data_IF_492999634206
#
_entry.id   IF_492999634206
#
_cell.length_a   1.000
_cell.length_b   1.000
_cell.length_c   1.000
_cell.angle_alpha   90.00
_cell.angle_beta   90.00
_cell.angle_gamma   90.00
#
_symmetry.space_group_name_H-M   'P 1'
#
loop_
_entity.id
_entity.type
_entity.pdbx_description
1 polymer ?
#
# COMPACT_ATOMS: atom_id res chain seq x y z
N UNK A 1 -0.12 -30.41 15.15
CA UNK A 1 -0.67 -30.43 13.69
C UNK A 1 -1.35 -29.30 13.22
N UNK A 2 -1.31 -28.22 12.34
CA UNK A 2 -2.24 -27.58 11.95
C UNK A 2 -3.50 -27.91 11.11
N UNK A 3 -4.33 -27.86 11.87
CA UNK A 3 -5.83 -28.28 11.40
C UNK A 3 -6.34 -28.00 9.80
N UNK A 4 -5.72 -29.21 9.06
CA UNK A 4 -5.68 -28.86 7.65
C UNK A 4 -7.55 -28.56 7.25
N UNK A 5 -8.55 -28.77 8.41
CA UNK A 5 -10.03 -28.04 8.01
C UNK A 5 -10.12 -26.54 7.74
N UNK A 6 -8.88 -25.60 8.18
CA UNK A 6 -8.84 -24.54 8.56
C UNK A 6 -8.21 -24.13 7.01
N UNK A 7 -7.59 -24.85 6.03
CA UNK A 7 -7.26 -24.51 4.70
C UNK A 7 -8.54 -24.10 3.90
N UNK A 8 -9.27 -23.24 3.92
CA UNK A 8 -10.38 -22.74 2.92
C UNK A 8 -8.94 -22.38 1.76
N UNK A 9 -9.67 -23.24 0.53
CA UNK A 9 -9.30 -23.63 -0.16
C UNK A 9 -10.08 -22.45 -1.18
N UNK A 10 -9.14 -21.18 -1.32
CA UNK A 10 -9.57 -20.09 -1.77
C UNK A 10 -9.96 -20.60 -3.24
N UNK A 11 -11.56 -21.33 -3.59
CA UNK A 11 -11.37 -21.05 -5.00
C UNK A 11 -11.43 -20.28 -6.15
N UNK A 12 -11.00 -18.74 -5.61
CA UNK A 12 -10.66 -17.73 -6.26
C UNK A 12 -9.73 -17.30 -6.56
N UNK A 13 -8.23 -18.18 -6.44
CA UNK A 13 -7.10 -17.42 -6.75
C UNK A 13 -6.13 -18.97 -7.57
N UNK A 14 -6.96 -19.16 -8.88
CA UNK A 14 -6.21 -19.89 -9.96
C UNK A 14 -5.17 -18.44 -10.49
N UNK A 15 -4.64 -17.58 -10.18
CA UNK A 15 -3.26 -16.84 -10.55
C UNK A 15 -2.79 -17.92 -11.54
N UNK A 16 -2.63 -17.24 -12.53
CA UNK A 16 -2.03 -17.22 -13.86
C UNK A 16 -0.64 -17.59 -13.72
N UNK A 17 0.04 -18.63 -13.97
CA UNK A 17 1.15 -18.79 -13.35
C UNK A 17 2.28 -17.75 -13.28
N UNK A 18 2.04 -16.75 -14.43
CA UNK A 18 2.44 -15.44 -14.77
C UNK A 18 2.91 -14.29 -13.36
N UNK A 19 1.54 -14.19 -12.69
CA UNK A 19 1.37 -13.80 -11.61
C UNK A 19 1.33 -14.08 -10.29
N UNK A 20 2.00 -15.06 -10.08
CA UNK A 20 2.47 -15.69 -8.92
C UNK A 20 3.16 -14.76 -8.22
N UNK A 21 2.69 -14.55 -6.95
CA UNK A 21 3.51 -13.41 -6.10
C UNK A 21 3.86 -14.10 -4.32
N UNK A 22 4.89 -13.58 -3.85
CA UNK A 22 5.63 -14.06 -2.73
C UNK A 22 4.56 -14.63 -1.74
N UNK A 23 4.04 -15.31 -1.25
CA UNK A 23 3.23 -15.82 -0.49
C UNK A 23 3.38 -14.50 1.14
N UNK A 24 4.36 -13.71 1.15
CA UNK A 24 4.53 -12.56 2.54
C UNK A 24 4.23 -11.30 2.05
N UNK A 25 3.95 -11.31 0.75
CA UNK A 25 3.54 -10.28 0.32
C UNK A 25 1.68 -10.16 0.39
N UNK A 26 1.69 -8.74 0.40
CA UNK A 26 -0.19 -8.99 0.22
C UNK A 26 -0.68 -9.20 -1.28
N UNK A 27 -1.56 -10.16 -0.91
CA UNK A 27 -2.05 -10.47 -2.64
C UNK A 27 -3.44 -9.57 -2.54
N UNK A 28 -3.31 -8.90 -3.86
CA UNK A 28 -3.92 -8.09 -4.43
C UNK A 28 -5.81 -8.91 -4.57
N UNK A 29 -6.76 -7.83 -4.39
CA UNK A 29 -6.51 -6.29 -4.10
C UNK A 29 -6.36 -6.58 -2.83
N UNK A 30 -5.41 -5.03 -2.13
CA UNK A 30 -5.24 -4.87 -1.05
C UNK A 30 -5.09 -3.62 -0.59
N UNK A 31 -5.22 -3.31 0.68
CA UNK A 31 -4.36 -1.57 1.30
C UNK A 31 -3.19 -1.69 2.11
N UNK A 32 -2.57 -1.10 1.25
CA UNK A 32 -1.15 -1.26 2.75
C UNK A 32 -0.88 0.47 2.84
N UNK A 33 -0.15 0.74 3.72
CA UNK A 33 -0.44 2.19 4.75
C UNK A 33 1.10 2.22 4.94
N UNK A 34 2.51 3.31 4.67
CA UNK A 34 3.33 3.43 5.12
C UNK A 34 3.60 4.23 5.90
N UNK A 35 4.30 4.18 7.19
CA UNK A 35 4.50 5.66 7.88
C UNK A 35 5.95 5.86 8.24
N UNK A 36 5.90 6.65 8.41
CA UNK A 36 7.55 7.54 8.55
C UNK A 36 7.74 9.12 8.54
N UNK A 37 8.77 9.36 9.14
CA UNK A 37 9.22 10.38 8.66
C UNK A 37 9.82 10.94 7.30
N UNK A 38 10.32 12.21 7.24
CA UNK A 38 10.94 12.52 5.70
C UNK A 38 12.12 12.35 5.86
N UNK A 39 12.71 11.10 4.61
CA UNK A 39 13.89 10.88 4.30
C UNK A 39 13.82 9.24 4.82
N UNK A 40 12.69 8.60 5.33
CA UNK A 40 12.49 7.28 5.57
C UNK A 40 12.10 6.30 5.15
N UNK A 41 12.95 6.66 3.38
CA UNK A 41 12.47 5.66 2.14
C UNK A 41 11.56 5.40 1.95
N UNK A 42 10.30 6.03 2.15
CA UNK A 42 8.71 5.28 2.14
C UNK A 42 8.57 4.76 0.08
N UNK A 43 9.05 6.47 -0.40
CA UNK A 43 9.20 6.67 -1.56
C UNK A 43 9.88 5.60 -2.23
N UNK A 44 11.25 5.48 -2.01
CA UNK A 44 12.04 4.06 -2.39
C UNK A 44 11.28 2.36 -2.56
N UNK A 45 10.83 2.29 -1.08
CA UNK A 45 10.33 1.36 -0.48
C UNK A 45 8.92 1.10 -2.13
N UNK A 46 7.93 2.16 -2.08
CA UNK A 46 6.90 2.31 -2.91
C UNK A 46 7.43 1.50 -4.76
N UNK A 47 8.53 2.48 -4.77
CA UNK A 47 9.37 2.26 -6.59
C UNK A 47 9.47 0.89 -6.24
N UNK A 48 10.53 0.14 -5.11
CA UNK A 48 10.64 -1.21 -4.69
C UNK A 48 9.77 -1.94 -5.56
N UNK A 49 8.83 -1.79 -4.50
CA UNK A 49 7.42 -2.61 -4.93
C UNK A 49 7.23 -2.71 -6.35
N UNK A 50 6.87 -2.13 -6.80
CA UNK A 50 6.47 -1.92 -8.39
C UNK A 50 7.01 -2.41 -9.40
N UNK A 51 8.52 -1.84 -9.48
CA UNK A 51 9.50 -2.02 -10.29
C UNK A 51 10.61 -3.10 -10.16
N UNK A 52 10.13 -3.79 -8.62
CA UNK A 52 11.28 -4.97 -8.46
C UNK A 52 12.59 -4.75 -8.09
N UNK A 53 14.15 -5.42 -7.79
CA UNK A 53 15.28 -4.69 -7.46
C UNK A 53 15.98 -5.21 -9.08
N UNK A 54 16.64 -4.54 -9.55
CA UNK A 54 17.43 -4.87 -10.65
C UNK A 54 18.49 -5.62 -10.63
N UNK A 55 19.27 -5.35 -9.33
CA UNK A 55 20.62 -5.95 -9.31
C UNK A 55 20.80 -7.73 -9.46
N UNK A 56 19.86 -8.20 -9.14
CA UNK A 56 19.77 -9.79 -9.10
C UNK A 56 19.67 -10.44 -10.64
N UNK A 57 20.20 -10.05 -11.36
CA UNK A 57 20.48 -11.05 -13.10
C UNK A 57 20.60 -12.29 -12.80
N UNK A 58 20.99 -12.58 -11.55
CA UNK A 58 21.25 -14.61 -11.45
C UNK A 58 20.35 -14.93 -10.38
N UNK A 59 18.90 -14.24 -10.31
CA UNK A 59 17.89 -15.03 -9.26
C UNK A 59 16.98 -15.96 -10.15
N UNK A 60 17.27 -17.43 -10.32
CA UNK A 60 16.17 -18.04 -10.61
C UNK A 60 14.87 -18.33 -10.41
N UNK A 61 14.78 -17.67 -8.80
CA UNK A 61 13.53 -17.46 -8.42
C UNK A 61 13.07 -15.91 -8.41
N UNK A 62 11.57 -16.21 -8.84
CA UNK A 62 10.96 -15.26 -8.95
C UNK A 62 10.76 -13.95 -8.36
N UNK A 63 11.14 -14.61 -6.90
CA UNK A 63 10.80 -13.88 -5.21
C UNK A 63 11.07 -12.58 -5.17
N UNK A 64 12.17 -12.00 -6.60
CA UNK A 64 12.71 -10.38 -6.70
C UNK A 64 11.41 -9.62 -7.20
N UNK A 65 10.90 -9.86 -7.85
CA UNK A 65 10.11 -9.33 -9.18
C UNK A 65 8.95 -8.43 -7.81
N UNK A 66 8.38 -8.72 -6.56
CA UNK A 66 7.37 -8.21 -5.68
C UNK A 66 5.85 -8.02 -6.77
N UNK A 67 5.30 -6.89 -6.89
CA UNK A 67 4.46 -6.23 -7.94
C UNK A 67 4.83 -6.04 -9.48
N UNK A 68 6.07 -5.91 -9.92
CA UNK A 68 6.14 -5.91 -10.78
C UNK A 68 5.69 -6.48 -12.47
N UNK A 69 5.12 -5.95 -13.01
CA UNK A 69 4.13 -6.53 -14.13
C UNK A 69 2.76 -6.99 -13.56
N UNK A 70 2.24 -7.24 -11.97
CA UNK A 70 1.35 -7.41 -11.94
C UNK A 70 0.20 -6.18 -12.00
N UNK A 71 -0.20 -5.38 -11.65
CA UNK A 71 -1.20 -3.88 -11.81
C UNK A 71 -0.73 -3.71 -13.74
N UNK A 72 -2.01 -3.72 -14.38
CA UNK A 72 -2.95 -3.14 -15.41
C UNK A 72 -2.28 -1.97 -15.88
N UNK A 73 -2.90 -1.33 -14.49
CA UNK A 73 -2.88 0.16 -14.49
C UNK A 73 -2.13 0.65 -13.61
N UNK A 74 -1.87 1.61 -12.79
CA UNK A 74 -0.51 2.21 -11.98
C UNK A 74 -0.98 4.01 -12.10
N UNK A 75 -2.13 4.32 -10.76
CA UNK A 75 -2.59 5.65 -11.00
C UNK A 75 -1.65 6.22 -9.64
N UNK A 76 -1.11 7.34 -10.00
CA UNK A 76 -0.44 8.15 -8.92
C UNK A 76 -0.78 9.27 -8.59
N UNK A 77 -1.36 10.11 -7.32
CA UNK A 77 -1.55 10.89 -6.33
C UNK A 77 -0.59 11.79 -5.63
N UNK A 78 -0.11 12.36 -6.54
CA UNK A 78 0.90 13.35 -5.54
C UNK A 78 1.22 14.69 -6.40
N UNK A 79 1.54 15.27 -5.54
CA UNK A 79 1.85 17.10 -5.90
C UNK A 79 3.06 17.19 -6.14
N UNK A 80 4.25 15.94 -5.97
CA UNK A 80 5.42 16.05 -6.03
C UNK A 80 5.91 15.24 -7.00
N UNK A 81 4.94 14.43 -7.62
CA UNK A 81 5.91 13.28 -8.35
C UNK A 81 6.90 13.07 -9.20
N UNK A 82 6.55 14.27 -10.38
CA UNK A 82 7.56 14.59 -11.30
C UNK A 82 8.53 15.62 -11.08
N UNK A 83 8.53 15.73 -10.06
CA UNK A 83 9.49 16.88 -9.10
C UNK A 83 10.34 16.08 -8.50
N UNK A 84 10.57 14.83 -7.98
CA UNK A 84 11.28 14.32 -6.89
C UNK A 84 12.05 13.38 -7.90
N UNK A 85 13.42 13.40 -8.37
CA UNK A 85 14.24 12.59 -8.63
C UNK A 85 14.53 11.25 -8.85
N UNK A 86 13.91 10.74 -8.18
CA UNK A 86 13.62 9.03 -7.58
C UNK A 86 12.83 9.08 -8.08
N UNK A 87 11.49 9.48 -8.44
CA UNK A 87 10.35 9.29 -9.27
C UNK A 87 10.62 9.44 -10.65
N UNK A 88 11.26 10.84 -11.47
CA UNK A 88 11.18 10.76 -12.21
C UNK A 88 11.66 10.11 -13.50
N UNK A 89 12.37 8.61 -12.88
CA UNK A 89 12.56 7.68 -13.58
C UNK A 89 11.82 6.68 -14.11
N UNK A 90 10.64 6.92 -13.30
CA UNK A 90 9.35 6.23 -13.45
C UNK A 90 8.84 5.88 -14.75
N UNK A 91 8.50 5.03 -15.66
CA UNK A 91 7.96 4.57 -16.30
C UNK A 91 6.52 4.59 -16.27
N UNK A 92 5.58 5.34 -15.47
CA UNK A 92 4.15 5.52 -15.31
C UNK A 92 3.91 6.71 -15.86
N UNK A 93 2.50 6.29 -17.40
CA UNK A 93 2.36 7.14 -18.17
C UNK A 93 1.82 8.95 -17.82
N UNK A 94 2.18 9.96 -18.14
CA UNK A 94 1.90 10.67 -17.90
C UNK A 94 0.51 11.29 -17.18
N UNK A 95 -0.60 10.16 -18.17
CA UNK A 95 -1.67 10.73 -17.94
C UNK A 95 -2.22 9.92 -16.67
N UNK A 96 -1.45 9.00 -15.88
CA UNK A 96 -1.95 8.25 -14.71
C UNK A 96 -0.97 8.95 -13.57
N UNK A 97 -1.05 10.34 -13.44
CA UNK A 97 0.15 11.15 -13.11
C UNK A 97 -0.74 12.50 -12.45
N UNK A 98 -1.34 12.38 -11.30
CA UNK A 98 -2.50 13.56 -10.78
C UNK A 98 -1.54 14.34 -9.43
N UNK A 99 -1.31 15.72 -9.81
CA UNK A 99 -0.58 16.59 -8.84
C UNK A 99 -1.37 17.55 -8.61
N UNK A 100 -2.72 18.01 -9.22
CA UNK A 100 -3.39 18.56 -8.30
C UNK A 100 -4.84 18.02 -7.40
N UNK A 101 -4.11 17.89 -5.64
CA UNK A 101 -5.02 17.65 -4.88
C UNK A 101 -6.64 17.87 -4.91
N UNK A 102 -7.49 19.13 -5.64
CA UNK A 102 -8.80 19.23 -5.56
C UNK A 102 -9.18 18.58 -6.43
N UNK A 103 -8.14 17.91 -7.42
CA UNK A 103 -8.88 17.09 -8.65
C UNK A 103 -9.38 15.50 -7.69
N UNK A 104 -8.23 15.30 -7.05
CA UNK A 104 -8.43 13.75 -6.48
C UNK A 104 -9.66 12.82 -6.16
N UNK A 105 -10.75 13.61 -5.77
CA UNK A 105 -11.93 12.99 -5.21
C UNK A 105 -12.80 12.26 -6.61
N UNK A 106 -12.45 13.73 -7.92
CA UNK A 106 -13.26 13.23 -9.12
C UNK A 106 -12.51 12.09 -9.47
N UNK A 107 -11.36 12.46 -10.35
CA UNK A 107 -10.55 11.47 -10.91
C UNK A 107 -10.63 9.82 -10.47
N UNK A 108 -10.81 10.02 -8.78
CA UNK A 108 -10.64 8.36 -8.37
C UNK A 108 -12.05 8.22 -8.32
N UNK A 109 -13.00 8.51 -8.56
CA UNK A 109 -14.24 8.35 -8.89
C UNK A 109 -14.41 7.58 -9.91
N UNK A 110 -14.30 8.39 -10.95
CA UNK A 110 -14.20 8.36 -12.82
C UNK A 110 -13.80 6.85 -12.79
N UNK A 111 -12.28 6.64 -12.13
CA UNK A 111 -11.29 5.56 -12.20
C UNK A 111 -12.48 3.85 -11.60
N UNK A 112 -13.21 4.61 -10.23
CA UNK A 112 -14.18 3.58 -9.87
C UNK A 112 -15.20 3.17 -10.78
N UNK A 113 -15.52 4.32 -11.53
CA UNK A 113 -17.13 3.94 -11.77
C UNK A 113 -16.67 3.21 -13.65
N UNK A 114 -15.52 3.87 -14.03
CA UNK A 114 -15.02 2.46 -15.30
C UNK A 114 -14.70 1.29 -14.77
N UNK A 115 -14.11 1.18 -13.67
CA UNK A 115 -13.74 -0.18 -12.90
C UNK A 115 -14.94 -1.12 -13.20
N UNK A 116 -16.16 -0.51 -12.31
CA UNK A 116 -17.04 -0.99 -12.05
C UNK A 116 -17.62 -1.39 -13.70
N UNK A 117 -17.90 -0.73 -14.30
CA UNK A 117 -18.32 -0.92 -15.69
C UNK A 117 -17.57 -1.75 -16.46
N UNK A 118 -16.49 -2.13 -16.10
CA UNK A 118 -15.30 -3.33 -16.99
C UNK A 118 -16.12 -4.67 -16.23
N UNK A 119 -16.11 -4.48 -14.71
CA UNK A 119 -15.78 -5.91 -13.91
C UNK A 119 -17.38 -6.19 -14.55
N UNK A 120 -18.82 -5.48 -14.26
CA UNK A 120 -20.12 -5.48 -15.06
C UNK A 120 -20.11 -6.29 -16.23
N UNK A 121 -19.37 -5.99 -17.21
CA UNK A 121 -19.35 -6.30 -18.68
C UNK A 121 -18.77 -7.47 -19.05
N UNK A 122 -17.10 -7.31 -18.38
CA UNK A 122 -15.61 -9.10 -18.69
C UNK A 122 -16.30 -9.72 -17.44
N UNK A 123 -16.87 -9.08 -16.35
CA UNK A 123 -16.59 -10.31 -15.07
C UNK A 123 -15.44 -9.81 -14.08
N UNK A 124 -15.41 -10.04 -13.25
CA UNK A 124 -14.07 -9.82 -12.33
C UNK A 124 -12.97 -9.97 -12.31
N UNK A 125 -12.85 -11.63 -13.02
CA UNK A 125 -11.45 -12.30 -13.32
C UNK A 125 -10.70 -11.21 -14.80
N UNK A 126 -11.41 -11.23 -15.71
CA UNK A 126 -11.09 -10.28 -16.71
C UNK A 126 -11.22 -8.74 -16.45
N UNK A 127 -11.62 -8.08 -15.63
CA UNK A 127 -11.07 -7.09 -15.36
C UNK A 127 -9.89 -6.83 -15.14
N UNK A 128 -9.34 -5.42 -15.59
CA UNK A 128 -7.83 -4.60 -14.81
C UNK A 128 -7.31 -4.80 -13.43
N UNK A 129 -6.41 -5.42 -12.47
CA UNK A 129 -6.32 -5.37 -11.54
C UNK A 129 -5.14 -3.76 -11.29
N UNK A 130 -5.59 -2.72 -10.72
CA UNK A 130 -5.56 -1.44 -10.60
C UNK A 130 -5.20 -1.16 -9.23
N UNK A 131 -3.50 -0.41 -9.44
CA UNK A 131 -3.44 -0.03 -8.20
C UNK A 131 -3.37 1.72 -8.12
N UNK A 132 -3.47 2.59 -6.67
CA UNK A 132 -3.95 3.64 -6.44
C UNK A 132 -2.90 4.02 -5.61
N UNK A 133 -1.62 4.91 -5.87
CA UNK A 133 -0.67 5.13 -5.41
C UNK A 133 -0.70 6.71 -4.37
N UNK A 134 -0.70 7.20 -3.07
CA UNK A 134 -1.13 8.24 -2.64
C UNK A 134 0.05 8.47 -1.88
N UNK A 135 1.28 9.93 -2.67
CA UNK A 135 1.86 9.99 -2.00
C UNK A 135 2.26 11.80 -1.39
N UNK A 136 3.09 12.23 -0.42
CA UNK A 136 2.95 13.12 0.06
C UNK A 136 2.06 14.28 -0.14
N UNK A 137 1.50 13.48 0.54
CA UNK A 137 -0.13 14.26 0.87
C UNK A 137 -0.55 14.95 2.11
N UNK A 138 1.36 14.74 3.08
CA UNK A 138 0.93 15.53 4.33
C UNK A 138 0.70 17.38 4.31
N UNK A 139 -0.26 17.33 4.98
CA UNK A 139 -0.81 18.76 5.23
C UNK A 139 -1.99 18.66 4.80
N UNK A 140 -2.38 18.22 3.39
CA UNK A 140 -4.00 18.04 3.16
C UNK A 140 -5.14 17.75 3.62
N UNK A 141 -6.04 17.83 3.84
CA UNK A 141 -7.46 17.40 4.37
C UNK A 141 -8.00 16.14 3.53
N UNK A 142 -7.40 16.00 2.75
CA UNK A 142 -7.51 14.96 1.78
C UNK A 142 -7.29 13.61 2.88
N UNK A 143 -6.29 13.21 3.34
CA UNK A 143 -6.06 12.07 3.83
C UNK A 143 -6.70 11.85 5.40
N UNK A 144 -7.37 13.13 6.10
CA UNK A 144 -8.43 12.83 7.34
C UNK A 144 -9.88 13.04 6.88
N UNK A 145 -9.99 13.31 5.63
CA UNK A 145 -11.43 13.39 5.72
C UNK A 145 -12.45 12.21 5.45
N UNK A 146 -12.65 11.93 6.74
CA UNK A 146 -14.22 11.20 7.12
C UNK A 146 -14.83 10.13 6.28
N UNK A 147 -15.42 11.28 5.30
CA UNK A 147 -16.56 11.09 4.24
C UNK A 147 -15.88 11.13 2.97
N UNK A 148 -14.30 11.08 2.72
CA UNK A 148 -14.01 11.46 1.40
C UNK A 148 -13.93 10.20 0.97
N UNK A 149 -13.47 10.19 -0.29
CA UNK A 149 -13.19 9.23 -1.83
C UNK A 149 -12.24 7.93 -1.04
N UNK A 150 -11.20 8.51 -0.64
CA UNK A 150 -9.77 7.71 0.05
C UNK A 150 -10.86 6.80 1.32
N UNK A 151 -11.76 6.61 1.74
CA UNK A 151 -12.72 5.88 2.44
C UNK A 151 -13.25 5.20 2.26
N UNK A 152 -13.90 5.67 0.75
CA UNK A 152 -14.82 5.13 -0.31
C UNK A 152 -14.01 3.42 -0.39
N UNK A 153 -12.73 3.94 -0.98
CA UNK A 153 -11.86 2.65 -1.73
C UNK A 153 -11.39 2.29 -0.83
N UNK A 154 -11.12 2.70 0.24
CA UNK A 154 -10.75 1.30 1.40
C UNK A 154 -11.72 0.32 1.70
N UNK A 155 -13.00 0.99 2.01
CA UNK A 155 -14.08 -0.32 2.12
C UNK A 155 -14.48 -1.05 1.06
N UNK A 156 -13.85 -0.52 -0.41
CA UNK A 156 -14.72 -1.11 -1.29
C UNK A 156 -13.80 -1.54 -2.10
N UNK A 157 -12.68 -1.65 -2.23
CA UNK A 157 -11.12 -2.23 -2.89
C UNK A 157 -11.21 -3.12 -3.10
N UNK A 158 -12.49 -4.38 -2.65
CA UNK A 158 -11.95 -5.92 -2.85
C UNK A 158 -13.18 -5.75 -4.54
N UNK A 159 -14.37 -4.99 -4.06
CA UNK A 159 -15.54 -4.87 -5.35
C UNK A 159 -14.63 -4.28 -6.35
N UNK A 160 -13.52 -3.71 -6.51
CA UNK A 160 -13.12 -2.64 -7.21
C UNK A 160 -11.95 -3.30 -8.20
N UNK A 161 -11.53 -4.30 -7.49
CA UNK A 161 -10.10 -5.16 -7.77
C UNK A 161 -9.33 -3.90 -8.08
N UNK A 162 -9.18 -2.81 -6.86
CA UNK A 162 -8.16 -2.02 -6.50
C UNK A 162 -7.52 -2.17 -5.61
N UNK A 163 -6.23 -1.82 -5.63
CA UNK A 163 -5.39 -2.27 -4.93
C UNK A 163 -4.73 -0.47 -4.25
N UNK A 164 -4.44 -0.50 -2.84
CA UNK A 164 -3.77 0.72 -2.50
C UNK A 164 -2.59 0.63 -1.60
N UNK A 165 -1.65 1.81 -2.34
CA UNK A 165 -0.81 1.91 -1.26
C UNK A 165 -0.43 3.58 -0.74
N UNK A 166 -0.64 3.82 0.34
CA UNK A 166 -0.88 5.26 0.85
C UNK A 166 0.56 5.55 1.71
N UNK A 167 1.33 6.93 1.35
CA UNK A 167 2.06 6.87 2.36
C UNK A 167 1.99 8.23 2.91
N UNK A 168 2.49 8.44 4.51
CA UNK A 168 2.35 9.57 5.61
C UNK A 168 3.40 9.87 6.53
N UNK A 169 3.42 10.94 6.56
CA UNK A 169 4.48 10.48 7.71
C UNK A 169 4.42 10.99 8.98
N UNK A 170 2.71 11.39 9.47
CA UNK A 170 2.16 10.51 10.49
C UNK A 170 0.68 9.43 10.69
N UNK A 171 0.70 8.98 11.33
CA UNK A 171 -0.15 8.37 11.31
C UNK A 171 -1.98 8.94 12.15
N UNK A 172 -1.42 10.00 12.34
CA UNK A 172 -2.56 11.51 13.19
C UNK A 172 -3.37 11.68 11.79
N UNK A 173 -2.58 11.44 10.83
CA UNK A 173 -2.81 12.16 9.61
C UNK A 173 -4.35 11.60 8.70
N UNK A 174 -3.94 10.06 8.77
CA UNK A 174 -4.78 9.24 8.45
C UNK A 174 -6.22 9.39 9.06
N UNK A 175 -7.28 9.10 8.48
CA UNK A 175 -8.67 8.92 8.82
C UNK A 175 -8.69 7.39 9.53
N UNK A 176 -9.22 7.42 11.03
CA UNK A 176 -9.67 6.25 11.56
C UNK A 176 -10.34 4.92 10.50
N UNK A 177 -11.53 4.95 9.85
CA UNK A 177 -12.02 4.59 9.02
C UNK A 177 -10.95 4.15 8.26
N UNK A 178 -10.38 4.61 7.23
CA UNK A 178 -9.43 3.93 6.04
C UNK A 178 -8.14 2.79 7.35
N UNK A 179 -7.43 3.53 8.55
CA UNK A 179 -6.78 2.58 8.90
C UNK A 179 -7.40 0.98 9.68
N UNK A 180 -8.88 1.38 10.07
CA UNK A 180 -9.51 0.16 10.33
C UNK A 180 -9.54 -0.78 9.27
N UNK A 181 -9.52 -0.23 7.80
CA UNK A 181 -9.56 -1.34 6.26
C UNK A 181 -8.31 -1.60 6.10
N UNK A 182 -6.68 -1.83 6.52
CA UNK A 182 -5.56 -1.55 6.13
C UNK A 182 -5.51 -3.64 6.04
N UNK A 183 -5.02 -3.98 5.15
CA UNK A 183 -4.27 -5.50 4.80
C UNK A 183 -3.04 -5.27 5.22
N UNK A 184 -2.36 -4.20 5.31
CA UNK A 184 -0.92 -4.12 6.02
C UNK A 184 -0.64 -2.84 6.18
N UNK A 185 0.62 -3.09 7.02
CA UNK A 185 0.57 -1.62 7.77
C UNK A 185 2.69 -1.49 7.64
N UNK A 186 3.59 -0.60 7.47
CA UNK A 186 5.07 -0.26 7.68
C UNK A 186 5.08 0.72 8.34
N UNK A 187 5.91 0.23 9.23
CA UNK A 187 6.07 1.46 10.67
C UNK A 187 7.62 1.67 9.71
N UNK A 188 8.12 2.80 9.76
CA UNK A 188 9.73 2.91 9.38
C UNK A 188 10.18 3.15 10.77
N UNK A 189 11.50 3.10 11.10
CA UNK A 189 12.55 3.10 12.11
C UNK A 189 12.94 4.25 12.42
N UNK A 190 12.76 4.96 11.92
CA UNK A 190 13.10 6.84 12.03
C UNK A 190 12.04 7.15 12.39
N UNK A 191 10.89 6.52 13.27
CA UNK A 191 9.61 7.19 13.70
C UNK A 191 10.24 7.60 15.26
N UNK A 192 10.30 8.97 15.65
CA UNK A 192 10.81 8.76 17.11
C UNK A 192 9.67 9.50 18.03
N UNK A 193 8.81 10.15 17.43
CA UNK A 193 7.57 11.16 18.43
C UNK A 193 6.75 9.47 19.31
N UNK A 194 7.20 10.19 20.51
CA UNK A 194 6.51 8.97 21.50
C UNK A 194 4.64 8.99 21.24
N UNK A 195 3.96 10.08 21.23
CA UNK A 195 2.60 9.97 20.63
C UNK A 195 2.47 9.08 19.76
N UNK A 196 3.21 9.07 18.57
CA UNK A 196 3.09 8.32 17.65
C UNK A 196 3.43 6.60 17.94
N UNK A 197 4.60 6.30 18.30
CA UNK A 197 4.61 4.91 19.11
C UNK A 197 3.43 4.52 19.89
N UNK A 198 3.18 5.25 20.90
CA UNK A 198 1.82 5.11 22.07
C UNK A 198 0.60 4.68 20.97
N UNK A 199 0.53 4.91 19.98
CA UNK A 199 -0.54 4.72 18.85
C UNK A 199 -0.57 3.85 18.04
N UNK A 200 0.90 3.49 17.66
CA UNK A 200 1.30 2.58 17.12
C UNK A 200 0.80 1.01 17.54
N UNK A 201 1.54 1.09 18.94
CA UNK A 201 1.61 0.40 20.03
C UNK A 201 0.10 0.01 20.82
N UNK A 202 -1.01 1.10 20.74
CA UNK A 202 -2.48 0.49 20.89
C UNK A 202 -3.12 -0.09 20.04
N UNK A 203 -2.89 0.28 18.58
CA UNK A 203 -3.95 0.39 17.46
C UNK A 203 -3.43 -1.15 16.99
N UNK A 204 -1.91 -1.39 16.55
CA UNK A 204 -1.73 -2.35 15.47
C UNK A 204 -0.93 -3.53 16.04
N UNK A 205 -0.49 -3.01 17.66
CA UNK A 205 -0.08 -4.11 18.42
C UNK A 205 -0.54 -4.09 19.98
N UNK A 206 -1.97 -3.81 20.00
CA UNK A 206 -2.50 -4.06 21.39
C UNK A 206 -2.62 -5.36 22.08
N UNK A 207 -2.70 -6.47 20.86
CA UNK A 207 -2.45 -7.97 21.54
C UNK A 207 -1.16 -8.36 21.94
N UNK A 208 -0.66 -7.68 22.28
CA UNK A 208 0.69 -7.92 23.39
C UNK A 208 0.69 -6.93 24.33
N UNK A 209 0.97 -7.75 25.98
CA UNK A 209 1.29 -6.53 27.02
C UNK A 209 2.29 -5.35 26.15
N UNK A 210 2.05 -4.13 27.11
CA UNK A 210 3.29 -2.80 26.48
C UNK A 210 4.55 -3.22 26.86
N UNK A 211 4.98 -4.38 27.59
CA UNK A 211 6.64 -4.72 27.61
C UNK A 211 7.00 -5.93 26.24
N UNK A 212 6.18 -6.22 25.88
CA UNK A 212 6.29 -7.13 24.52
C UNK A 212 6.43 -6.34 23.22
N UNK A 213 4.90 -5.43 23.47
CA UNK A 213 5.08 -4.82 21.96
C UNK A 213 6.52 -3.63 22.13
N UNK A 214 6.63 -3.28 22.89
CA UNK A 214 8.47 -2.31 23.13
C UNK A 214 9.46 -2.88 22.43
N UNK A 215 9.41 -4.88 23.07
CA UNK A 215 10.53 -5.16 22.72
C UNK A 215 10.43 -5.58 20.88
N UNK A 216 8.99 -5.96 19.97
CA UNK A 216 9.20 -6.09 19.30
C UNK A 216 9.47 -5.24 18.15
N UNK A 217 8.96 -3.36 18.83
CA UNK A 217 9.34 -2.22 17.84
C UNK A 217 11.10 -2.08 18.12
N UNK A 218 11.47 -2.49 19.28
CA UNK A 218 12.87 -2.17 19.40
C UNK A 218 13.48 -3.21 18.38
N UNK A 219 13.61 -4.55 18.28
CA UNK A 219 14.24 -5.51 17.15
C UNK A 219 13.78 -4.93 15.78
N UNK A 220 12.76 -4.59 15.33
CA UNK A 220 12.65 -4.25 14.45
C UNK A 220 12.93 -3.05 13.73
N UNK A 221 13.39 -1.57 14.57
CA UNK A 221 14.02 -0.82 14.51
C UNK A 221 15.41 -1.17 14.78
N UNK A 222 15.84 -2.23 15.11
CA UNK A 222 17.32 -2.43 15.36
C UNK A 222 18.67 -1.86 14.36
N UNK A 223 19.18 -1.14 14.44
CA UNK A 223 20.34 -1.13 13.34
C UNK A 223 20.27 0.01 12.16
N UNK A 224 19.52 0.54 11.63
CA UNK A 224 19.12 1.22 10.52
C UNK A 224 17.86 1.74 10.49
N UNK A 225 17.74 3.32 10.21
CA UNK A 225 16.62 4.50 10.27
C UNK A 225 15.91 3.76 9.25
N UNK A 226 16.21 2.67 8.30
CA UNK A 226 15.76 2.23 6.99
C UNK A 226 14.79 0.93 7.12
N UNK A 227 14.91 0.25 8.89
CA UNK A 227 14.35 -0.96 8.85
C UNK A 227 12.77 -0.33 8.84
N UNK A 228 11.99 -0.99 9.02
CA UNK A 228 10.64 -1.08 9.74
C UNK A 228 9.87 -2.70 9.89
N UNK A 229 8.98 -2.05 10.84
CA UNK A 229 8.18 -3.06 11.67
C UNK A 229 7.04 -2.90 10.03
N UNK A 230 6.83 -4.35 9.76
CA UNK A 230 6.06 -4.75 8.93
C UNK A 230 4.38 -5.82 9.62
N UNK A 231 3.36 -5.10 9.60
CA UNK A 231 1.97 -5.75 10.33
C UNK A 231 0.85 -6.34 9.01
#
# INVERSE_FOLDING_TARGET
TPNEDLTLKAFDNQLQPSKQLHPDLLQPPFTLMMVGPKGSSKTTTILRLIYGNNKTKKCTNCYHKFYRHYFHKIYVFSPTWSNDAKTSRCKIPDDQIFEDVEDYEAIIQEILDAQEEDIREDGKDEADDILLIFSDLAGTKFYSNKKGILNKVAFNHRHYKVSVILDSQSLRQISAPFRNNLSGVMFFASISNRLEIKKILEEFIGQYNEKQARQILKYAFDGSLFNFLYL
#
